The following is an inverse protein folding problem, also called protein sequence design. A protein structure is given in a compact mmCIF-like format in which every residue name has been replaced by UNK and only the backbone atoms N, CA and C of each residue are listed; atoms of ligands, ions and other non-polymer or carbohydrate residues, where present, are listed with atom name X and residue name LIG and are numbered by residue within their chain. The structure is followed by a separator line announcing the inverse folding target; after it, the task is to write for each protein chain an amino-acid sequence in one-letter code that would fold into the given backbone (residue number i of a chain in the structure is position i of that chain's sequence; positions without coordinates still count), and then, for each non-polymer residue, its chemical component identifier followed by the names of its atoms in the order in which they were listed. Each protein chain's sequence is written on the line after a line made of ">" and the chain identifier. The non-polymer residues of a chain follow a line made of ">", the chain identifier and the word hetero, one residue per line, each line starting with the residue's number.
data_IF_897868871956
#
_entry.id   IF_897868871956
#
_cell.length_a   1.000
_cell.length_b   1.000
_cell.length_c   1.000
_cell.angle_alpha   90.00
_cell.angle_beta   90.00
_cell.angle_gamma   90.00
#
_symmetry.space_group_name_H-M   'P 1'
#
loop_
_entity.id
_entity.type
_entity.pdbx_description
1 polymer ?
#
# COMPACT_ATOMS: atom_id res chain seq x y z
N UNK A 1 -4.85 -16.11 12.46
CA UNK A 1 -5.59 -15.18 11.70
C UNK A 1 -5.24 -14.60 10.18
N UNK A 2 -6.79 -15.04 9.67
CA UNK A 2 -6.50 -14.85 7.61
C UNK A 2 -5.53 -13.36 7.49
N UNK A 3 -5.54 -13.07 6.31
CA UNK A 3 -5.36 -11.65 5.84
C UNK A 3 -6.65 -10.96 6.07
N UNK A 4 -7.59 -12.16 5.33
CA UNK A 4 -9.15 -11.57 5.28
C UNK A 4 -9.51 -11.15 6.33
N UNK A 5 -9.42 -11.92 7.40
CA UNK A 5 -9.81 -11.48 8.70
C UNK A 5 -9.27 -10.07 9.16
N UNK A 6 -7.98 -9.97 8.52
CA UNK A 6 -6.87 -8.77 9.24
C UNK A 6 -7.51 -7.65 8.49
N UNK A 7 -7.83 -7.66 6.91
CA UNK A 7 -8.32 -6.32 6.32
C UNK A 7 -9.66 -5.90 6.87
N UNK A 8 -10.61 -6.92 6.88
CA UNK A 8 -12.04 -6.73 7.44
C UNK A 8 -11.85 -5.98 8.93
N UNK A 9 -11.15 -6.54 10.01
CA UNK A 9 -10.77 -6.19 11.13
C UNK A 9 -10.42 -4.47 11.15
N UNK A 10 -9.34 -4.08 10.06
CA UNK A 10 -8.50 -2.97 9.95
C UNK A 10 -9.40 -1.97 8.98
N UNK A 11 -10.55 -2.33 8.25
CA UNK A 11 -11.60 -1.73 7.08
C UNK A 11 -12.81 -1.29 8.59
N UNK A 12 -13.19 -1.71 10.04
CA UNK A 12 -14.44 -1.25 10.31
C UNK A 12 -13.71 -0.74 11.37
N UNK A 13 -12.10 0.27 11.73
CA UNK A 13 -11.47 1.52 12.83
C UNK A 13 -12.18 2.08 12.63
N UNK A 14 -12.14 3.41 13.42
CA UNK A 14 -11.90 4.55 12.98
C UNK A 14 -11.07 5.11 12.78
N UNK A 15 -11.60 6.48 12.14
CA UNK A 15 -10.74 7.10 11.45
C UNK A 15 -10.28 6.62 9.74
N UNK A 16 -10.95 5.39 9.58
CA UNK A 16 -11.20 5.10 7.72
C UNK A 16 -11.92 6.35 6.98
N UNK A 17 -12.36 5.90 5.69
CA UNK A 17 -13.24 7.40 5.00
C UNK A 17 -13.58 6.25 4.08
N UNK A 18 -15.51 6.17 4.28
CA UNK A 18 -15.94 5.42 3.58
C UNK A 18 -16.85 5.89 2.39
N UNK A 19 -16.78 5.86 0.92
CA UNK A 19 -17.33 6.72 0.01
C UNK A 19 -17.31 5.62 -1.59
N UNK A 20 -19.34 5.68 -1.52
CA UNK A 20 -19.60 4.62 -2.46
C UNK A 20 -18.84 3.14 -2.43
N UNK A 21 -18.47 2.76 -2.84
CA UNK A 21 -18.29 0.70 -1.91
C UNK A 21 -17.06 0.71 -1.64
N UNK A 22 -16.36 1.52 -1.47
CA UNK A 22 -15.01 1.38 -0.94
C UNK A 22 -14.38 1.74 0.26
N UNK A 23 -13.48 1.23 1.08
CA UNK A 23 -13.36 1.56 2.29
C UNK A 23 -11.88 2.03 2.16
N UNK A 24 -11.64 2.97 2.41
CA UNK A 24 -10.18 3.78 2.37
C UNK A 24 -9.17 3.97 3.81
N UNK A 25 -8.55 3.25 3.95
CA UNK A 25 -7.86 2.72 5.18
C UNK A 25 -6.67 4.11 5.52
N UNK A 26 -7.13 4.50 6.65
CA UNK A 26 -5.85 6.23 7.27
C UNK A 26 -4.43 5.26 7.14
N UNK A 27 -3.74 6.21 6.91
CA UNK A 27 -2.43 6.37 7.57
C UNK A 27 -1.88 5.29 8.71
N UNK A 28 -2.58 5.88 9.66
CA UNK A 28 -2.52 5.09 11.10
C UNK A 28 -3.06 4.23 11.56
N UNK A 29 -4.56 3.65 10.65
CA UNK A 29 -4.42 2.50 10.95
C UNK A 29 -3.98 1.47 10.20
N UNK A 30 -3.42 2.13 8.83
CA UNK A 30 -2.48 0.78 8.08
C UNK A 30 -0.78 0.51 8.73
N UNK A 31 -0.71 1.59 9.70
CA UNK A 31 0.87 1.09 10.54
C UNK A 31 -0.02 0.33 11.49
N UNK A 32 -0.80 0.27 11.75
CA UNK A 32 -1.99 -0.78 12.71
C UNK A 32 -1.50 -2.35 12.21
N UNK A 33 -2.42 -2.17 11.09
CA UNK A 33 -2.52 -3.79 9.79
C UNK A 33 -1.00 -3.59 9.67
N UNK A 34 0.01 -3.08 9.21
CA UNK A 34 0.90 -3.74 9.50
C UNK A 34 1.85 -4.64 10.73
N UNK A 35 1.85 -3.73 11.60
CA UNK A 35 2.12 -4.21 13.11
C UNK A 35 1.35 -5.37 13.39
N UNK A 36 -0.11 -5.86 12.65
CA UNK A 36 -0.52 -7.31 12.87
C UNK A 36 -0.47 -8.47 11.71
N UNK A 37 0.85 -8.28 10.80
CA UNK A 37 0.92 -9.15 10.04
C UNK A 37 2.06 -10.17 10.27
N UNK A 38 2.54 -10.02 11.78
CA UNK A 38 3.40 -10.46 12.26
C UNK A 38 2.50 -11.54 12.74
N UNK A 39 0.93 -11.87 12.57
CA UNK A 39 0.20 -12.43 13.82
C UNK A 39 -0.62 -13.52 12.52
N UNK A 40 -0.22 -13.31 11.18
CA UNK A 40 -1.49 -14.16 10.11
C UNK A 40 -0.72 -15.22 9.68
N UNK A 41 -1.77 -15.89 9.18
CA UNK A 41 -1.33 -17.05 7.91
C UNK A 41 -0.58 -16.20 7.00
N UNK A 42 0.65 -16.10 6.76
CA UNK A 42 1.14 -15.17 5.78
C UNK A 42 1.69 -16.12 4.62
N UNK A 43 0.19 -16.33 3.59
CA UNK A 43 0.23 -17.27 2.84
C UNK A 43 -0.36 -16.63 1.66
N UNK A 44 -1.02 -15.48 1.55
CA UNK A 44 -1.62 -14.90 0.64
C UNK A 44 -0.75 -13.54 0.25
N UNK A 45 -0.69 -13.03 -0.72
CA UNK A 45 -0.32 -11.57 -1.42
C UNK A 45 -1.38 -10.82 -1.32
N UNK A 46 -0.87 -9.52 -1.29
CA UNK A 46 -2.05 -8.14 -0.93
C UNK A 46 -1.28 -6.80 -2.28
N UNK A 47 -1.71 -6.78 -2.92
CA UNK A 47 -2.10 -5.04 -3.36
C UNK A 47 -2.30 -3.85 -2.53
N UNK A 48 -1.10 -3.27 -2.44
CA UNK A 48 -1.59 -1.87 -1.50
C UNK A 48 -1.80 -0.93 -2.39
N UNK A 49 -2.98 -0.31 -2.64
CA UNK A 49 -3.02 0.96 -3.22
C UNK A 49 -3.11 2.07 -2.75
N UNK A 50 -2.94 3.21 -2.86
CA UNK A 50 -2.78 4.37 -2.17
C UNK A 50 -3.48 5.36 -2.88
N UNK A 51 -4.07 6.39 -2.29
CA UNK A 51 -4.93 7.50 -2.57
C UNK A 51 -4.94 8.63 -1.86
N UNK A 52 -4.73 9.32 -2.61
CA UNK A 52 -5.11 11.03 -1.91
C UNK A 52 -6.50 11.58 -2.15
N UNK A 53 -6.85 11.75 -1.44
CA UNK A 53 -8.37 11.75 -1.12
C UNK A 53 -8.48 13.22 -0.48
N UNK A 54 -8.97 14.23 -0.93
CA UNK A 54 -9.76 15.67 -0.71
C UNK A 54 -10.67 15.42 0.47
N UNK A 55 -10.80 16.00 1.43
CA UNK A 55 -11.64 15.78 2.33
C UNK A 55 -12.87 16.61 1.70
N UNK A 56 -14.61 15.33 1.43
CA UNK A 56 -15.39 15.81 0.73
C UNK A 56 -15.79 16.12 -0.53
N UNK A 57 -14.07 15.73 -1.63
CA UNK A 57 -13.79 16.40 -2.49
C UNK A 57 -13.24 15.42 -3.44
N UNK A 58 -12.39 15.60 -4.49
CA UNK A 58 -11.74 14.51 -5.28
C UNK A 58 -10.86 13.52 -4.66
N UNK A 59 -10.87 12.48 -5.30
CA UNK A 59 -10.18 10.86 -5.18
C UNK A 59 -9.89 10.57 -6.23
N UNK A 60 -8.06 10.31 -5.98
CA UNK A 60 -7.15 10.34 -7.00
C UNK A 60 -6.39 8.82 -6.50
N UNK A 61 -6.59 8.11 -7.46
CA UNK A 61 -5.93 6.91 -7.43
C UNK A 61 -4.40 7.16 -7.70
N UNK A 62 -3.63 6.43 -6.79
CA UNK A 62 -1.77 7.07 -7.20
C UNK A 62 -1.34 5.47 -7.68
N UNK A 63 -1.85 5.07 -8.95
CA UNK A 63 -0.96 4.12 -9.68
C UNK A 63 0.10 3.48 -9.47
N UNK A 64 1.46 4.90 -9.93
CA UNK A 64 2.91 4.48 -9.79
C UNK A 64 3.28 4.09 -8.83
N UNK A 65 2.31 4.31 -7.10
CA UNK A 65 2.77 4.17 -6.17
C UNK A 65 2.36 2.64 -5.18
N UNK A 66 1.63 1.80 -6.17
CA UNK A 66 1.19 0.83 -5.75
C UNK A 66 2.21 -0.23 -5.39
N UNK A 67 1.68 -1.14 -4.40
CA UNK A 67 2.99 -1.92 -4.08
C UNK A 67 2.16 -3.66 -3.73
N UNK A 68 3.19 -4.34 -4.49
CA UNK A 68 2.72 -5.57 -4.33
C UNK A 68 3.37 -6.87 -3.95
N UNK A 69 2.72 -7.48 -3.12
CA UNK A 69 3.56 -8.19 -2.32
C UNK A 69 3.23 -9.56 -2.54
N UNK A 70 3.59 -10.45 -3.20
CA UNK A 70 3.91 -11.91 -3.91
C UNK A 70 4.12 -12.85 -2.87
N UNK A 71 3.59 -13.60 -2.46
CA UNK A 71 3.92 -14.65 -1.42
C UNK A 71 4.11 -16.10 -1.96
N UNK A 72 5.43 -16.64 -1.99
CA UNK A 72 5.78 -17.61 -3.13
C UNK A 72 6.70 -18.55 -2.17
N UNK A 73 7.26 -19.65 -2.94
CA UNK A 73 7.86 -20.31 -2.17
C UNK A 73 9.76 -20.50 -2.85
N UNK A 74 10.16 -19.30 -2.84
CA UNK A 74 11.47 -18.53 -2.75
C UNK A 74 11.76 -17.72 -1.78
N UNK A 75 13.29 -17.49 -1.68
CA UNK A 75 13.55 -16.29 -0.57
C UNK A 75 13.06 -15.21 -0.64
N UNK A 76 13.05 -14.61 0.78
CA UNK A 76 12.26 -13.06 0.43
C UNK A 76 13.26 -11.88 -0.15
N UNK A 77 12.33 -10.44 -0.85
CA UNK A 77 13.51 -10.20 -1.59
C UNK A 77 12.78 -8.71 -2.41
N UNK A 78 13.03 -7.31 -2.13
CA UNK A 78 12.48 -6.65 -2.62
C UNK A 78 12.55 -6.96 -4.57
N UNK A 79 12.03 -6.54 -5.37
CA UNK A 79 12.47 -6.30 -6.65
C UNK A 79 12.01 -4.28 -6.97
N UNK A 80 13.68 -4.31 -7.75
CA UNK A 80 13.74 -2.84 -8.54
C UNK A 80 13.25 -2.42 -9.61
N UNK A 81 12.71 -1.41 -9.79
CA UNK A 81 12.21 -0.96 -11.02
C UNK A 81 12.89 -1.12 -12.14
N UNK A 82 12.37 -1.47 -13.89
CA UNK A 82 13.34 -1.99 -14.34
C UNK A 82 14.24 -0.28 -14.70
N UNK A 83 15.29 -0.21 -14.82
CA UNK A 83 15.85 1.35 -15.50
C UNK A 83 15.58 1.92 -16.73
N UNK A 84 14.84 1.08 -17.25
CA UNK A 84 14.46 1.91 -18.56
C UNK A 84 13.35 2.21 -18.42
N UNK A 85 12.26 2.35 -16.92
CA UNK A 85 10.85 2.91 -16.76
C UNK A 85 11.08 4.51 -16.84
N UNK A 86 10.35 5.24 -17.43
CA UNK A 86 10.29 6.90 -17.37
C UNK A 86 9.22 7.18 -16.01
N UNK A 87 9.77 6.17 -14.86
CA UNK A 87 8.69 6.98 -13.94
C UNK A 87 9.81 8.27 -13.62
N UNK A 88 8.83 8.88 -12.44
CA UNK A 88 9.37 9.99 -11.12
C UNK A 88 10.66 9.75 -10.41
N UNK A 89 11.70 10.29 -10.47
CA UNK A 89 12.82 10.16 -9.11
C UNK A 89 11.96 9.73 -8.27
N UNK A 90 11.27 10.66 -7.88
CA UNK A 90 10.65 10.78 -6.56
C UNK A 90 10.14 8.88 -5.62
N UNK A 91 9.39 8.62 -7.10
CA UNK A 91 8.95 6.77 -6.93
C UNK A 91 10.03 6.09 -6.76
N UNK A 92 11.25 6.42 -8.19
CA UNK A 92 12.41 5.09 -8.37
C UNK A 92 12.92 5.39 -7.18
N UNK A 93 13.46 6.21 -6.79
CA UNK A 93 14.59 6.49 -5.33
C UNK A 93 13.73 5.99 -3.97
N UNK A 94 12.19 6.21 -3.75
CA UNK A 94 11.77 5.91 -2.44
C UNK A 94 11.45 4.77 -2.73
N UNK A 95 10.67 4.04 -3.55
CA UNK A 95 9.65 3.04 -3.21
C UNK A 95 10.58 1.75 -4.26
N UNK A 96 9.57 0.47 -4.13
CA UNK A 96 9.94 -0.71 -4.98
C UNK A 96 8.64 -1.19 -5.63
N UNK A 97 8.27 -1.79 -7.04
CA UNK A 97 7.17 -1.88 -7.18
C UNK A 97 6.53 -3.33 -6.48
N UNK A 98 8.13 -3.96 -6.42
CA UNK A 98 6.92 -5.61 -5.74
C UNK A 98 8.30 -5.86 -4.50
N UNK A 99 7.58 -6.84 -3.78
CA UNK A 99 8.22 -7.28 -2.67
C UNK A 99 7.92 -9.08 -3.00
N UNK A 100 9.04 -10.00 -3.15
CA UNK A 100 8.42 -11.47 -3.00
C UNK A 100 9.24 -11.84 -1.43
N UNK A 101 7.97 -12.21 -0.85
CA UNK A 101 7.98 -12.81 0.39
C UNK A 101 7.93 -14.34 0.12
N UNK A 102 8.74 -15.21 1.46
CA UNK A 102 8.99 -16.32 1.50
C UNK A 102 7.72 -17.41 2.29
N UNK A 103 6.66 -18.28 1.87
CA UNK A 103 6.17 -18.47 2.96
C UNK A 103 6.16 -19.03 4.17
N UNK A 104 5.64 -18.29 5.31
CA UNK A 104 5.81 -17.95 6.58
C UNK A 104 6.49 -17.06 6.76
N UNK A 105 7.54 -16.40 6.04
CA UNK A 105 8.16 -15.05 6.80
C UNK A 105 7.63 -13.85 6.61
N UNK A 106 6.50 -13.86 7.61
CA UNK A 106 6.01 -13.03 8.39
C UNK A 106 6.52 -11.41 9.27
N UNK A 107 7.96 -12.16 9.28
CA UNK A 107 8.84 -11.39 10.15
C UNK A 107 9.32 -10.12 8.60
N UNK A 108 9.36 -10.67 7.64
CA UNK A 108 10.10 -9.80 6.20
C UNK A 108 8.41 -9.45 5.62
N UNK A 109 7.45 -10.04 5.86
CA UNK A 109 6.14 -9.28 5.01
C UNK A 109 5.86 -7.84 5.89
N UNK A 110 5.74 -8.09 7.44
CA UNK A 110 5.50 -6.87 8.25
C UNK A 110 6.52 -6.24 8.12
N UNK A 111 7.85 -6.21 7.97
CA UNK A 111 9.14 -5.02 7.41
C UNK A 111 9.02 -4.51 6.36
N UNK A 112 8.06 -5.26 4.84
CA UNK A 112 8.43 -4.93 3.68
C UNK A 112 6.92 -3.29 3.80
N UNK A 113 6.02 -4.12 4.30
CA UNK A 113 4.43 -3.39 4.56
C UNK A 113 4.97 -2.11 5.09
N UNK A 114 6.17 -2.06 6.80
CA UNK A 114 6.12 -0.45 7.14
C UNK A 114 7.32 -0.08 6.47
N UNK A 115 8.12 -0.48 5.74
CA UNK A 115 8.93 -0.02 4.55
C UNK A 115 8.13 1.22 3.81
N UNK A 116 7.79 0.22 3.40
CA UNK A 116 6.42 0.86 1.99
C UNK A 116 5.70 2.40 2.97
N UNK A 117 4.82 2.07 3.64
CA UNK A 117 4.27 3.25 4.78
C UNK A 117 5.14 4.23 5.03
N UNK A 118 6.69 3.94 5.85
CA UNK A 118 7.26 5.00 6.09
C UNK A 118 7.55 5.71 4.64
N UNK A 119 8.12 5.09 3.50
CA UNK A 119 8.61 5.84 2.29
C UNK A 119 7.57 6.50 1.48
N UNK A 120 6.20 6.36 1.67
CA UNK A 120 4.70 6.72 1.39
C UNK A 120 4.84 7.77 1.86
N UNK A 121 5.16 8.04 3.19
CA UNK A 121 5.07 9.63 4.25
C UNK A 121 6.03 10.80 3.87
N UNK A 122 6.84 10.04 2.75
CA UNK A 122 7.59 11.29 2.94
C UNK A 122 7.48 11.80 1.71
N UNK A 123 6.84 11.25 0.61
CA UNK A 123 6.27 11.90 -0.48
C UNK A 123 5.54 13.30 -0.92
N UNK A 124 6.06 14.31 -1.50
CA UNK A 124 5.75 15.08 -1.93
C UNK A 124 4.70 15.02 -2.77
N UNK A 125 4.40 14.16 -3.45
CA UNK A 125 3.61 13.98 -4.98
C UNK A 125 3.58 15.43 -5.67
N UNK A 126 4.72 15.50 -5.97
CA UNK A 126 4.81 17.11 -6.90
C UNK A 126 4.33 16.43 -8.14
N UNK A 127 3.52 17.72 -8.09
CA UNK A 127 2.67 17.72 -9.59
C UNK A 127 3.91 17.89 -11.10
N UNK A 128 3.82 16.55 -11.97
CA UNK A 128 4.81 16.93 -12.85
C UNK A 128 3.63 17.73 -14.13
N UNK A 129 3.04 17.64 -14.32
CA UNK A 129 2.20 18.26 -15.69
C UNK A 129 0.83 19.41 -15.46
N UNK A 130 0.33 19.08 -14.26
CA UNK A 130 -1.16 20.22 -14.50
C UNK A 130 -1.06 20.65 -12.71
N UNK A 131 -1.44 21.71 -12.54
CA UNK A 131 -1.26 22.36 -11.08
C UNK A 131 -2.94 22.20 -10.73
N UNK A 132 -2.84 21.76 -9.12
CA UNK A 132 -4.22 21.25 -8.84
C UNK A 132 -4.07 21.71 -7.30
N UNK A 133 -4.33 22.91 -7.04
CA UNK A 133 -4.20 23.65 -6.37
C UNK A 133 -4.98 22.98 -4.69
N UNK A 134 -5.95 22.04 -4.69
CA UNK A 134 -6.95 21.18 -4.26
C UNK A 134 -6.31 20.01 -3.35
N UNK A 135 -4.85 19.47 -3.99
CA UNK A 135 -4.39 18.67 -3.57
C UNK A 135 -3.24 18.82 -2.35
N UNK A 136 -3.38 20.17 -2.17
CA UNK A 136 -2.67 20.97 -0.62
C UNK A 136 -3.58 20.66 0.66
N UNK A 137 -4.63 20.07 0.68
CA UNK A 137 -5.93 19.54 1.23
C UNK A 137 -5.96 18.07 0.99
N UNK A 138 -5.03 17.50 0.35
CA UNK A 138 -5.17 15.94 0.36
C UNK A 138 -4.56 15.40 1.12
N UNK A 139 -5.16 14.23 1.68
CA UNK A 139 -4.36 13.20 2.87
C UNK A 139 -4.48 11.80 2.07
N UNK A 140 -3.70 10.87 2.49
CA UNK A 140 -3.07 9.65 1.81
C UNK A 140 -4.04 8.96 2.04
N UNK A 141 -4.56 7.94 2.16
CA UNK A 141 -5.15 7.13 2.28
C UNK A 141 -4.98 5.68 1.32
N UNK A 142 -5.34 4.17 1.82
CA UNK A 142 -5.01 3.20 1.03
C UNK A 142 -6.41 1.98 1.21
N UNK A 143 -6.16 1.35 0.02
CA UNK A 143 -7.13 0.39 -0.07
C UNK A 143 -5.92 -1.17 -0.32
N UNK A 144 -6.49 -2.21 0.35
CA UNK A 144 -6.07 -3.23 0.47
C UNK A 144 -6.35 -4.66 -0.18
N UNK A 145 -6.08 -4.91 -1.37
CA UNK A 145 -6.46 -6.17 -2.10
C UNK A 145 -5.69 -7.30 -1.68
N UNK A 146 -6.40 -8.42 -1.88
CA UNK A 146 -5.97 -9.96 -1.31
C UNK A 146 -5.85 -10.22 -3.21
N UNK A 147 -4.35 -10.76 -3.28
CA UNK A 147 -4.40 -11.56 -4.18
C UNK A 147 -5.50 -12.31 -4.28
N UNK A 148 -6.51 -12.30 -5.59
CA UNK A 148 -7.03 -13.08 -6.02
C UNK A 148 -6.42 -14.29 -6.75
N UNK A 149 -6.79 -15.75 -5.65
CA UNK A 149 -5.80 -16.94 -6.58
C UNK A 149 -5.92 -16.81 -7.57
N UNK A 150 -4.49 -17.25 -8.46
CA UNK A 150 -4.28 -17.33 -9.39
C UNK A 150 -4.84 -18.90 -9.87
N UNK A 151 -5.83 -19.10 -10.36
CA UNK A 151 -6.54 -20.33 -11.12
C UNK A 151 -5.53 -20.94 -11.67
#
# INVERSE_FOLDING_TARGET
>A
MTIKDLIDRIENLQGNLVRGNGVYISSSNMNHFANLLGEIDGRHGILLTPYLIIDKGALYELHYYEFDIEVRNEQSHFNDYNPRNSLPKEITENLRPQVIVAVGDTDFYQKAVMWYLKNMQKMTFNETKTYYPELQYAQVFYQVFMDSDSQ
#
